data_IF_888757456681
#
_entry.id   IF_888757456681
#
_cell.length_a   1.000
_cell.length_b   1.000
_cell.length_c   1.000
_cell.angle_alpha   90.00
_cell.angle_beta   90.00
_cell.angle_gamma   90.00
#
_symmetry.space_group_name_H-M   'P 1'
#
loop_
_entity.id
_entity.type
_entity.pdbx_description
1 polymer ?
#
# COMPACT_ATOMS: atom_id res chain seq x y z
N UNK A 1 -26.92 11.88 2.56
CA UNK A 1 -25.87 10.83 2.72
C UNK A 1 -24.91 11.47 3.23
N UNK A 2 -23.89 11.17 3.92
CA UNK A 2 -22.51 11.72 4.28
C UNK A 2 -21.10 11.64 3.02
N UNK A 3 -20.96 13.22 2.61
CA UNK A 3 -20.28 12.88 1.69
C UNK A 3 -18.72 13.69 1.89
N UNK A 4 -17.75 13.74 1.01
CA UNK A 4 -16.48 14.04 1.30
C UNK A 4 -16.29 14.95 1.97
N UNK A 5 -16.94 15.94 1.40
CA UNK A 5 -17.13 17.87 2.09
C UNK A 5 -17.80 17.67 3.37
N UNK A 6 -18.50 16.79 3.77
CA UNK A 6 -18.96 16.81 5.31
C UNK A 6 -18.18 16.45 6.24
N UNK A 7 -17.08 15.97 5.80
CA UNK A 7 -15.94 14.82 6.30
C UNK A 7 -14.65 16.23 6.60
N UNK A 8 -14.32 16.70 5.63
CA UNK A 8 -13.40 17.83 5.18
C UNK A 8 -14.18 19.03 6.00
N UNK A 9 -15.09 19.41 6.14
CA UNK A 9 -15.75 20.49 6.89
C UNK A 9 -15.68 20.11 8.88
N UNK A 10 -16.11 18.97 8.65
CA UNK A 10 -15.81 18.70 10.33
C UNK A 10 -14.08 18.22 11.08
N UNK A 11 -13.49 17.90 10.06
CA UNK A 11 -12.09 17.50 10.35
C UNK A 11 -11.68 18.77 10.61
N UNK A 12 -11.91 19.68 9.27
CA UNK A 12 -11.62 21.62 9.69
C UNK A 12 -11.65 22.06 11.09
N UNK A 13 -13.31 21.45 11.42
CA UNK A 13 -13.83 22.09 12.81
C UNK A 13 -12.93 21.54 13.71
N UNK A 14 -12.42 20.27 13.78
CA UNK A 14 -12.03 19.69 15.12
C UNK A 14 -10.27 19.69 14.76
N UNK A 15 -9.51 19.97 14.12
CA UNK A 15 -8.57 20.79 13.95
C UNK A 15 -8.54 22.46 14.65
N UNK A 16 -9.72 22.84 14.14
CA UNK A 16 -9.79 24.51 14.53
C UNK A 16 -10.39 24.19 16.14
N UNK A 17 -10.87 23.66 16.61
CA UNK A 17 -10.72 22.98 18.08
C UNK A 17 -9.63 23.02 18.84
N UNK A 18 -8.99 21.73 17.99
CA UNK A 18 -7.52 21.81 18.82
C UNK A 18 -6.27 22.91 18.79
N UNK A 19 -6.67 23.66 17.76
CA UNK A 19 -5.67 24.67 17.61
C UNK A 19 -5.95 25.63 18.51
N UNK A 20 -7.64 25.99 18.74
CA UNK A 20 -7.88 27.02 19.94
C UNK A 20 -7.82 26.44 21.07
N UNK A 21 -7.66 25.04 21.65
CA UNK A 21 -7.18 24.09 23.20
C UNK A 21 -5.96 23.70 23.41
N UNK A 22 -4.48 24.02 22.54
CA UNK A 22 -3.45 24.31 22.54
C UNK A 22 -2.93 25.02 23.84
N UNK A 23 -2.52 24.27 24.81
CA UNK A 23 -1.82 24.94 25.45
C UNK A 23 -2.66 25.47 26.89
N UNK A 24 -4.00 24.96 26.93
CA UNK A 24 -5.06 24.93 28.17
C UNK A 24 -5.16 23.97 28.73
N UNK A 25 -5.41 23.75 30.14
CA UNK A 25 -4.87 22.98 31.16
C UNK A 25 -6.57 22.45 31.19
N UNK A 26 -7.58 22.95 30.85
CA UNK A 26 -8.71 22.30 31.64
C UNK A 26 -9.42 21.52 30.01
N UNK A 27 -8.23 21.01 28.83
CA UNK A 27 -8.70 20.15 27.97
C UNK A 27 -8.62 18.98 28.30
N UNK A 28 -8.45 17.63 29.42
CA UNK A 28 -7.78 16.60 29.52
C UNK A 28 -8.50 15.56 28.40
N UNK A 29 -9.47 16.21 27.62
CA UNK A 29 -10.39 15.29 26.59
C UNK A 29 -9.78 15.34 25.20
N UNK A 30 -8.41 16.40 24.94
CA UNK A 30 -7.54 16.46 24.09
C UNK A 30 -6.89 14.99 23.79
N UNK A 31 -6.78 14.47 25.04
CA UNK A 31 -5.56 13.32 24.83
C UNK A 31 -6.64 11.72 24.03
N UNK A 32 -7.87 11.96 23.74
CA UNK A 32 -8.34 11.43 23.17
C UNK A 32 -9.24 11.15 21.90
N UNK A 33 -8.70 12.91 21.24
CA UNK A 33 -9.57 13.38 19.86
C UNK A 33 -8.84 12.57 19.12
N UNK A 34 -7.93 12.04 18.71
CA UNK A 34 -7.35 11.84 17.72
C UNK A 34 -7.76 10.07 17.20
N UNK A 35 -8.11 10.01 18.50
CA UNK A 35 -8.25 8.15 18.72
C UNK A 35 -9.98 8.02 17.40
N UNK A 36 -10.46 9.16 17.56
CA UNK A 36 -11.88 9.11 17.18
C UNK A 36 -11.70 9.78 15.77
N UNK A 37 -10.84 11.06 15.93
CA UNK A 37 -11.17 11.65 14.34
C UNK A 37 -10.36 11.15 13.31
N UNK A 38 -9.54 9.92 13.87
CA UNK A 38 -8.28 9.87 12.84
C UNK A 38 -9.60 8.85 11.96
N UNK A 39 -10.34 8.45 12.31
CA UNK A 39 -11.11 7.42 11.09
C UNK A 39 -12.30 8.27 10.22
N UNK A 40 -11.88 9.45 10.21
CA UNK A 40 -12.52 11.05 9.15
C UNK A 40 -11.96 11.28 8.28
N UNK A 41 -10.08 11.04 8.04
CA UNK A 41 -9.21 11.78 7.77
C UNK A 41 -9.18 10.43 6.57
N UNK A 42 -9.79 10.11 5.67
CA UNK A 42 -10.13 9.11 4.60
C UNK A 42 -9.90 10.17 2.97
N UNK A 43 -10.19 10.84 2.20
CA UNK A 43 -10.27 11.76 1.25
C UNK A 43 -10.10 13.78 1.67
N UNK A 44 -9.33 13.72 2.72
CA UNK A 44 -8.91 14.71 3.05
C UNK A 44 -8.10 16.04 1.69
N UNK A 45 -9.08 17.17 1.61
CA UNK A 45 -8.57 18.11 1.01
C UNK A 45 -7.05 18.81 1.39
N UNK A 46 -6.53 19.28 0.09
CA UNK A 46 -5.14 20.33 0.32
C UNK A 46 -5.60 21.32 0.98
N UNK A 47 -6.44 22.22 0.71
CA UNK A 47 -7.05 23.07 1.24
C UNK A 47 -6.92 23.15 2.94
N UNK A 48 -6.63 22.08 3.63
CA UNK A 48 -6.47 22.18 5.13
C UNK A 48 -5.33 22.46 5.44
N UNK A 49 -4.50 22.15 4.30
CA UNK A 49 -2.66 22.47 4.44
C UNK A 49 -2.38 23.96 5.06
N UNK A 50 -3.51 25.16 4.58
CA UNK A 50 -3.30 26.36 4.51
C UNK A 50 -3.87 26.50 5.77
N UNK A 51 -5.17 26.03 6.40
CA UNK A 51 -5.73 26.41 7.17
C UNK A 51 -6.98 24.80 7.47
N UNK A 52 -6.40 24.38 8.53
CA UNK A 52 -5.72 24.64 9.64
C UNK A 52 -5.15 24.01 9.87
N UNK A 53 -4.29 23.30 9.32
CA UNK A 53 -3.25 22.56 9.59
C UNK A 53 -1.64 23.58 9.92
N UNK A 54 -1.60 24.01 9.12
CA UNK A 54 -0.42 25.12 8.94
C UNK A 54 -0.45 26.01 10.11
N UNK A 55 -1.26 26.83 10.43
CA UNK A 55 -1.22 27.57 11.69
C UNK A 55 -1.22 27.00 13.03
N UNK A 56 -1.91 25.45 13.05
CA UNK A 56 -2.05 24.03 14.56
C UNK A 56 -0.20 23.90 14.31
N UNK A 57 0.14 23.62 13.39
CA UNK A 57 1.77 22.98 13.69
C UNK A 57 2.60 24.37 13.82
N UNK A 58 2.75 25.81 13.49
CA UNK A 58 3.29 26.91 13.71
C UNK A 58 2.88 27.11 15.57
N UNK A 59 1.61 26.97 16.04
CA UNK A 59 1.37 27.55 17.46
C UNK A 59 2.07 26.44 18.46
N UNK A 60 1.96 25.02 17.85
CA UNK A 60 2.40 23.81 18.82
C UNK A 60 3.89 24.32 18.49
N UNK A 61 4.74 24.21 17.44
CA UNK A 61 6.17 24.85 17.54
C UNK A 61 6.49 25.99 18.33
N UNK A 62 6.07 27.05 18.39
CA UNK A 62 6.00 28.50 18.86
C UNK A 62 5.61 28.06 20.49
N UNK A 63 5.22 27.24 20.72
CA UNK A 63 4.60 26.64 22.26
C UNK A 63 5.68 26.17 22.82
N UNK A 64 6.66 24.94 22.00
CA UNK A 64 7.65 24.28 22.20
C UNK A 64 8.86 24.98 22.33
N UNK A 65 9.21 25.73 21.45
CA UNK A 65 10.04 26.67 21.88
C UNK A 65 10.03 27.83 23.09
N UNK A 66 8.88 28.32 23.06
CA UNK A 66 9.07 28.76 24.64
C UNK A 66 9.04 28.09 25.70
N UNK A 67 8.34 26.89 25.59
CA UNK A 67 8.75 26.20 26.89
C UNK A 67 10.30 25.87 27.38
N UNK A 68 10.91 25.32 25.85
CA UNK A 68 12.33 25.11 25.91
C UNK A 68 13.41 26.26 26.48
N UNK A 69 13.23 27.33 25.69
CA UNK A 69 14.02 28.70 26.37
C UNK A 69 13.28 28.91 27.73
N UNK A 70 12.45 28.34 28.60
CA UNK A 70 11.80 28.97 29.54
C UNK A 70 13.10 27.89 30.77
N UNK A 71 13.15 26.49 29.88
CA UNK A 71 13.84 25.32 30.53
C UNK A 71 15.23 25.56 30.56
N UNK A 72 15.63 26.51 29.20
CA UNK A 72 17.05 26.74 29.25
C UNK A 72 17.79 27.94 30.54
N UNK A 73 16.71 28.98 30.37
CA UNK A 73 16.70 30.24 31.02
C UNK A 73 17.15 29.98 32.96
N UNK A 74 16.44 28.67 33.35
CA UNK A 74 16.38 28.05 34.66
C UNK A 74 17.58 26.53 34.96
N UNK A 75 18.33 26.41 33.86
CA UNK A 75 18.89 25.35 33.91
C UNK A 75 20.37 25.91 34.85
N UNK A 76 20.57 26.84 35.08
CA UNK A 76 22.00 27.22 36.14
C UNK A 76 21.47 27.73 37.87
N UNK A 77 19.89 27.75 37.88
CA UNK A 77 19.18 27.98 38.69
C UNK A 77 18.52 26.36 39.44
N UNK A 78 18.20 25.54 38.32
CA UNK A 78 17.91 24.52 38.77
C UNK A 78 18.96 23.06 39.48
N UNK A 79 20.12 23.47 39.28
CA UNK A 79 21.34 22.81 39.35
C UNK A 79 22.00 23.15 41.38
N UNK A 80 21.05 24.18 41.88
CA UNK A 80 21.19 24.43 43.07
C UNK A 80 20.44 23.41 44.14
N UNK A 81 19.51 22.94 43.96
CA UNK A 81 18.58 22.12 44.66
C UNK A 81 18.16 22.32 45.80
N UNK A 82 17.37 23.94 45.74
CA UNK A 82 16.21 24.44 46.90
C UNK A 82 15.35 24.01 46.86
N UNK A 83 14.43 24.35 48.11
CA UNK A 83 12.94 23.84 47.87
C UNK A 83 12.47 24.66 46.91
N UNK A 84 12.64 26.38 46.69
CA UNK A 84 12.26 27.22 45.17
C UNK A 84 12.45 26.84 43.72
N UNK A 85 13.87 25.29 43.60
CA UNK A 85 14.44 25.05 42.28
C UNK A 85 13.04 23.83 42.26
N UNK A 86 12.31 23.17 43.19
CA UNK A 86 11.86 22.14 42.95
C UNK A 86 9.93 22.73 42.41
N UNK A 87 9.74 23.82 43.39
CA UNK A 87 8.88 24.25 42.31
C UNK A 87 8.69 24.36 41.41
N UNK A 88 9.32 25.37 40.91
CA UNK A 88 10.11 25.70 39.03
C UNK A 88 9.99 24.55 38.00
N UNK A 89 10.99 23.52 38.79
CA UNK A 89 10.79 22.48 38.25
C UNK A 89 9.34 21.14 38.32
N UNK A 90 8.14 20.94 38.76
CA UNK A 90 7.09 20.97 39.01
C UNK A 90 6.41 21.62 37.90
N UNK A 91 6.84 23.11 37.77
CA UNK A 91 5.75 23.95 36.75
C UNK A 91 6.01 23.68 35.37
N UNK A 92 7.56 23.39 35.19
CA UNK A 92 8.37 23.21 33.89
C UNK A 92 7.47 21.77 33.48
N UNK A 93 7.99 20.75 34.47
CA UNK A 93 7.10 19.90 34.12
C UNK A 93 5.50 19.70 33.70
N UNK A 94 5.02 20.28 34.33
CA UNK A 94 3.83 20.89 34.04
C UNK A 94 3.03 21.83 32.48
N UNK A 95 4.26 22.40 32.02
CA UNK A 95 3.68 22.84 30.94
C UNK A 95 4.28 22.11 29.74
N UNK A 96 5.04 20.89 29.86
CA UNK A 96 5.78 19.74 29.23
C UNK A 96 4.83 19.22 28.96
N UNK A 97 4.18 18.34 30.04
CA UNK A 97 2.79 18.02 30.00
C UNK A 97 1.99 17.93 28.97
N UNK A 98 1.19 19.04 28.93
CA UNK A 98 0.46 19.86 28.30
C UNK A 98 1.09 20.08 26.98
N UNK A 99 2.24 20.28 26.73
CA UNK A 99 2.74 20.26 25.38
C UNK A 99 2.50 18.83 24.53
N UNK A 100 3.51 17.88 25.81
CA UNK A 100 2.85 16.66 25.58
C UNK A 100 1.70 16.32 24.47
N UNK A 101 0.78 16.52 25.69
CA UNK A 101 -0.84 16.59 25.48
C UNK A 101 -1.25 16.81 23.63
N UNK A 102 -0.99 18.31 23.68
CA UNK A 102 -0.95 18.79 22.29
C UNK A 102 -0.80 17.90 21.24
N UNK A 103 0.47 17.63 21.28
CA UNK A 103 1.18 16.93 20.11
C UNK A 103 0.09 15.72 19.80
N UNK A 104 -0.06 14.72 21.06
CA UNK A 104 -0.82 13.71 20.57
C UNK A 104 -2.15 13.71 20.57
N UNK A 105 -2.38 14.98 20.39
CA UNK A 105 -3.86 15.57 19.91
C UNK A 105 -3.86 15.39 18.78
N UNK A 106 -2.48 16.20 17.94
CA UNK A 106 -2.59 16.76 16.42
C UNK A 106 -1.71 15.51 15.58
N UNK A 107 -0.57 15.26 16.00
CA UNK A 107 -0.13 14.60 15.47
C UNK A 107 -0.16 13.11 14.77
N UNK A 108 -1.03 12.54 15.18
CA UNK A 108 -1.69 11.58 14.98
C UNK A 108 -2.66 11.66 13.53
N UNK A 109 -3.36 12.94 13.64
CA UNK A 109 -4.46 13.62 12.52
C UNK A 109 -3.57 14.15 11.45
N UNK A 110 -2.19 14.90 11.71
CA UNK A 110 -1.01 14.89 10.64
C UNK A 110 -0.53 13.66 10.32
N UNK A 111 -0.18 13.06 10.63
CA UNK A 111 0.28 11.92 9.99
C UNK A 111 -0.16 10.99 8.92
N UNK A 112 -1.82 11.29 9.35
CA UNK A 112 -2.47 10.28 8.08
C UNK A 112 -2.74 11.27 7.14
N UNK A 113 -2.80 12.43 7.43
CA UNK A 113 -3.15 13.42 5.91
C UNK A 113 -1.95 13.91 5.21
N UNK A 114 -0.91 13.87 5.77
CA UNK A 114 0.51 13.31 5.14
C UNK A 114 0.63 12.78 4.14
N UNK A 115 0.06 11.02 4.31
CA UNK A 115 0.32 9.86 4.57
C UNK A 115 -0.79 10.71 3.07
N UNK A 116 -1.81 10.61 3.24
CA UNK A 116 -2.81 11.04 1.57
C UNK A 116 -2.21 11.89 0.75
N UNK A 117 -1.54 13.26 1.41
CA UNK A 117 -1.51 14.09 0.53
C UNK A 117 0.52 13.94 -0.26
N UNK A 118 1.45 12.64 0.07
CA UNK A 118 2.79 12.47 -0.03
C UNK A 118 2.67 12.40 -1.66
N UNK A 119 1.89 11.84 -2.19
CA UNK A 119 2.11 11.68 -3.77
C UNK A 119 1.99 12.86 -4.51
N UNK A 120 1.31 13.76 -4.05
CA UNK A 120 1.27 15.42 -4.78
C UNK A 120 2.24 16.16 -3.90
N UNK A 121 2.73 15.74 -3.03
CA UNK A 121 3.53 16.56 -2.49
C UNK A 121 5.41 16.07 -2.80
N UNK A 122 5.09 15.06 -3.19
CA UNK A 122 6.56 14.48 -4.18
C UNK A 122 6.49 15.34 -5.55
N UNK A 123 5.17 15.35 -6.12
CA UNK A 123 5.50 15.73 -7.74
C UNK A 123 5.59 17.36 -7.68
N UNK A 124 5.18 18.00 -6.49
CA UNK A 124 4.71 19.16 -6.80
C UNK A 124 5.47 20.07 -5.35
N UNK A 125 6.23 20.68 -5.74
CA UNK A 125 7.32 21.92 -4.82
C UNK A 125 6.00 22.87 -4.28
N UNK A 126 5.53 22.57 -2.86
CA UNK A 126 4.38 22.42 -2.13
C UNK A 126 5.31 23.53 -0.55
N UNK A 127 5.34 24.92 -0.78
CA UNK A 127 6.59 25.41 0.40
C UNK A 127 5.42 25.56 1.55
N UNK A 128 4.09 25.51 1.61
CA UNK A 128 3.32 24.99 3.09
C UNK A 128 3.88 23.70 3.24
N UNK A 129 4.17 22.81 3.08
CA UNK A 129 4.20 21.50 3.27
C UNK A 129 5.79 21.59 3.83
N UNK A 130 6.42 22.38 3.75
CA UNK A 130 7.81 22.37 3.79
C UNK A 130 8.36 22.92 5.14
N UNK A 131 7.09 24.50 5.10
CA UNK A 131 7.00 25.00 6.62
C UNK A 131 6.37 23.98 7.66
N UNK A 132 5.60 23.51 7.26
CA UNK A 132 5.17 22.18 8.52
C UNK A 132 6.21 21.29 9.00
N UNK A 133 6.63 20.49 7.62
CA UNK A 133 7.97 19.68 8.41
C UNK A 133 8.99 20.60 9.13
N UNK A 134 9.62 21.66 8.82
CA UNK A 134 10.63 22.31 9.65
C UNK A 134 9.91 22.56 11.14
N UNK A 135 8.63 22.64 11.14
CA UNK A 135 7.69 22.77 12.36
C UNK A 135 7.90 22.12 13.43
N UNK A 136 7.67 20.59 12.43
CA UNK A 136 7.79 19.12 13.12
C UNK A 136 9.20 19.28 13.87
N UNK A 137 10.30 19.56 12.57
CA UNK A 137 11.76 19.13 12.52
C UNK A 137 12.44 19.74 14.47
N UNK A 138 11.87 20.98 14.07
CA UNK A 138 12.31 22.03 14.76
C UNK A 138 12.03 21.29 16.80
N UNK A 139 10.40 21.25 16.88
CA UNK A 139 9.57 20.37 17.99
C UNK A 139 10.41 18.96 18.11
N UNK A 140 11.06 18.19 17.23
CA UNK A 140 11.50 16.90 17.77
C UNK A 140 12.89 17.31 18.30
N UNK A 141 14.00 18.51 17.30
CA UNK A 141 15.04 18.91 17.54
C UNK A 141 15.23 19.60 19.12
N UNK A 142 14.36 20.40 19.40
CA UNK A 142 14.01 20.84 20.88
C UNK A 142 13.60 19.61 22.06
N UNK A 143 13.09 18.42 21.26
CA UNK A 143 12.85 17.22 22.65
C UNK A 143 14.08 16.75 22.94
N UNK A 144 15.11 16.62 21.65
CA UNK A 144 16.19 15.37 21.52
C UNK A 144 17.06 16.52 22.66
N UNK A 145 17.23 17.74 22.99
CA UNK A 145 18.08 18.78 23.68
C UNK A 145 17.35 18.91 24.87
N UNK A 146 16.03 18.97 25.63
CA UNK A 146 15.44 18.85 26.87
C UNK A 146 16.21 18.20 27.56
N UNK A 147 15.89 18.05 28.74
CA UNK A 147 16.87 17.25 29.83
C UNK A 147 15.18 17.04 30.72
N UNK A 148 13.93 17.94 30.84
CA UNK A 148 12.81 18.09 31.88
C UNK A 148 12.07 16.63 30.77
N UNK A 149 12.05 16.19 29.68
CA UNK A 149 11.60 15.21 28.94
C UNK A 149 11.91 14.25 28.76
N UNK A 150 13.32 13.97 29.40
CA UNK A 150 13.77 12.62 30.03
C UNK A 150 13.18 11.62 31.28
N UNK A 151 12.20 12.75 32.13
CA UNK A 151 11.83 12.22 33.12
C UNK A 151 10.99 11.08 32.95
N UNK A 152 10.53 10.16 33.87
CA UNK A 152 10.19 8.90 33.40
C UNK A 152 8.74 8.90 32.47
N UNK A 153 8.01 9.69 33.08
CA UNK A 153 6.69 9.53 32.60
C UNK A 153 6.03 10.03 31.60
N UNK A 154 6.94 11.20 31.08
CA UNK A 154 6.86 11.67 29.54
C UNK A 154 7.73 10.82 28.57
N UNK A 155 9.12 10.45 28.43
CA UNK A 155 9.64 9.35 28.01
C UNK A 155 8.47 8.07 27.50
N UNK A 156 7.48 7.72 28.75
CA UNK A 156 6.86 6.32 28.77
C UNK A 156 5.40 6.38 27.79
N UNK A 157 5.32 7.63 27.35
CA UNK A 157 4.05 8.15 26.99
C UNK A 157 4.61 8.32 25.03
N UNK A 158 6.01 8.78 24.93
CA UNK A 158 6.41 8.93 23.96
C UNK A 158 6.73 7.99 23.27
N UNK A 159 7.28 6.72 23.90
CA UNK A 159 7.90 5.22 23.81
C UNK A 159 6.54 4.05 23.18
N UNK A 160 5.20 5.23 23.79
CA UNK A 160 3.90 4.31 22.96
C UNK A 160 4.15 5.10 21.52
N UNK A 161 3.87 5.72 21.21
CA UNK A 161 3.55 6.94 19.80
C UNK A 161 4.76 6.17 18.94
N UNK A 162 5.98 6.54 19.31
CA UNK A 162 7.00 6.21 18.36
C UNK A 162 7.34 4.91 19.12
N UNK A 163 7.47 3.34 18.80
CA UNK A 163 8.43 2.11 18.61
C UNK A 163 9.85 2.92 18.75
N UNK A 164 10.16 1.75 19.60
CA UNK A 164 12.27 2.23 19.84
C UNK A 164 12.41 2.28 18.45
N UNK A 165 11.88 1.49 17.07
CA UNK A 165 12.05 1.00 15.46
C UNK A 165 12.06 1.99 15.05
N UNK A 166 10.75 2.63 15.65
CA UNK A 166 10.57 3.98 14.90
C UNK A 166 11.23 5.22 15.05
N UNK A 167 11.48 5.53 16.50
CA UNK A 167 12.43 6.30 16.51
C UNK A 167 13.83 6.15 16.03
N UNK A 168 14.67 5.15 16.16
CA UNK A 168 15.81 4.16 15.50
C UNK A 168 15.41 4.77 13.66
N UNK A 169 14.51 4.67 13.09
CA UNK A 169 14.39 5.11 11.89
C UNK A 169 14.92 6.64 11.64
N UNK A 170 13.48 7.08 12.09
CA UNK A 170 13.70 8.88 12.12
C UNK A 170 15.08 9.49 12.16
N UNK A 171 15.86 8.82 13.10
CA UNK A 171 17.27 9.68 13.63
C UNK A 171 17.83 9.05 12.52
N UNK A 172 17.69 8.13 11.88
CA UNK A 172 18.59 7.36 10.60
C UNK A 172 18.58 8.33 9.67
N UNK A 173 17.20 8.83 9.35
CA UNK A 173 16.71 9.56 8.06
C UNK A 173 17.28 10.91 8.51
N UNK A 174 17.55 11.49 9.80
CA UNK A 174 17.82 12.74 9.86
C UNK A 174 19.54 12.99 9.78
N UNK A 175 19.99 11.79 10.26
CA UNK A 175 21.31 11.48 9.73
C UNK A 175 21.96 11.08 8.57
N UNK A 176 20.51 11.51 7.44
CA UNK A 176 21.15 10.43 6.33
C UNK A 176 22.40 11.03 5.71
N UNK A 177 22.92 10.97 4.87
CA UNK A 177 24.24 11.53 3.75
C UNK A 177 23.18 12.08 2.48
N UNK A 178 23.28 13.46 2.49
CA UNK A 178 22.47 13.78 1.17
C UNK A 178 23.00 13.61 0.10
N UNK A 179 22.61 13.11 -0.97
CA UNK A 179 22.99 12.50 -2.05
C UNK A 179 24.49 13.04 -3.08
N UNK A 180 24.37 14.39 -2.98
CA UNK A 180 25.94 15.03 -3.38
C UNK A 180 27.21 14.62 -2.56
N UNK A 181 26.90 14.12 -1.36
CA UNK A 181 28.06 14.03 -0.08
C UNK A 181 28.21 12.33 -0.59
N UNK A 182 27.59 11.42 -1.10
CA UNK A 182 27.79 9.91 -1.27
C UNK A 182 29.04 9.93 -2.30
N UNK A 183 29.70 8.68 -1.88
CA UNK A 183 30.71 8.42 -2.51
C UNK A 183 30.14 7.82 -4.09
N UNK A 184 31.04 8.36 -4.86
CA UNK A 184 30.32 8.10 -6.40
C UNK A 184 30.35 6.25 -6.88
N UNK A 185 30.83 5.54 -6.30
CA UNK A 185 30.33 4.00 -6.24
C UNK A 185 28.98 3.66 -5.82
N UNK A 186 28.78 4.30 -4.26
CA UNK A 186 27.81 3.83 -4.03
C UNK A 186 26.65 4.41 -4.76
N UNK A 187 27.14 6.06 -5.22
CA UNK A 187 25.20 7.12 -5.90
C UNK A 187 25.27 5.71 -6.74
N UNK A 188 26.46 5.37 -7.71
CA UNK A 188 26.17 4.12 -8.96
C UNK A 188 25.31 3.10 -8.21
N UNK A 189 25.61 2.39 -7.12
CA UNK A 189 25.01 1.17 -6.82
C UNK A 189 23.80 1.47 -6.64
N UNK A 190 22.90 2.46 -5.67
CA UNK A 190 21.79 2.80 -5.26
C UNK A 190 20.96 3.10 -6.90
N UNK A 191 21.79 4.10 -7.69
CA UNK A 191 21.45 4.29 -8.83
C UNK A 191 20.48 2.81 -10.08
N UNK A 192 21.78 2.08 -10.06
CA UNK A 192 21.26 0.73 -10.74
C UNK A 192 20.48 0.47 -10.25
N UNK A 193 19.56 0.34 -8.51
CA UNK A 193 18.83 -0.43 -8.18
C UNK A 193 17.58 0.27 -8.29
N UNK A 194 17.15 1.39 -8.01
CA UNK A 194 16.60 2.08 -8.70
C UNK A 194 15.91 2.40 -10.08
N UNK A 195 16.79 2.34 -10.83
CA UNK A 195 16.93 2.25 -12.49
C UNK A 195 15.78 0.64 -12.74
N UNK A 196 16.69 -0.19 -12.12
CA UNK A 196 16.10 -1.30 -12.88
C UNK A 196 14.77 -1.49 -11.72
N UNK A 197 14.35 -1.23 -10.92
CA UNK A 197 13.16 -1.57 -9.92
C UNK A 197 12.32 -0.76 -10.42
N UNK A 198 12.40 0.47 -10.98
CA UNK A 198 11.38 1.51 -11.59
C UNK A 198 11.19 2.01 -13.18
N UNK A 199 12.25 1.24 -13.73
CA UNK A 199 12.44 1.23 -15.62
C UNK A 199 12.56 0.30 -15.75
N UNK A 200 13.36 -1.12 -15.32
CA UNK A 200 13.56 -2.03 -16.31
C UNK A 200 12.43 -3.25 -15.91
N UNK A 201 11.84 -3.03 -14.51
CA UNK A 201 11.02 -4.01 -13.67
C UNK A 201 9.58 -3.59 -15.07
N UNK A 202 8.67 -2.48 -15.26
CA UNK A 202 7.54 -2.05 -15.64
C UNK A 202 7.79 -2.24 -17.36
N UNK A 203 9.08 -2.17 -17.46
CA UNK A 203 9.02 -1.96 -19.17
C UNK A 203 8.32 -3.40 -19.54
N UNK A 204 7.67 -3.36 -20.74
CA UNK A 204 7.25 -5.03 -21.36
C UNK A 204 8.27 -5.56 -22.44
N UNK A 205 9.01 -6.51 -21.91
CA UNK A 205 10.04 -7.04 -22.12
C UNK A 205 9.84 -8.24 -23.35
N UNK A 206 8.30 -7.95 -23.87
CA UNK A 206 7.68 -8.37 -25.27
C UNK A 206 7.35 -10.14 -24.88
N UNK A 207 6.82 -10.56 -23.69
CA UNK A 207 6.24 -11.35 -22.83
C UNK A 207 5.17 -11.95 -23.53
N UNK A 208 4.10 -11.40 -24.28
CA UNK A 208 3.00 -11.11 -25.22
C UNK A 208 3.58 -11.52 -26.69
N UNK A 209 4.47 -11.05 -27.19
CA UNK A 209 5.16 -11.38 -28.34
C UNK A 209 5.71 -12.93 -28.48
N UNK A 210 6.29 -13.33 -26.91
CA UNK A 210 6.90 -15.07 -26.59
C UNK A 210 5.77 -16.06 -26.77
N UNK A 211 4.73 -15.76 -26.28
CA UNK A 211 3.43 -16.85 -26.28
C UNK A 211 2.79 -16.34 -27.95
N UNK A 212 2.41 -15.40 -28.31
CA UNK A 212 2.28 -15.59 -30.10
C UNK A 212 3.22 -16.18 -30.71
N UNK A 213 4.51 -15.92 -30.44
CA UNK A 213 5.39 -16.83 -31.57
C UNK A 213 5.14 -18.41 -31.05
N UNK A 214 4.43 -18.96 -29.90
CA UNK A 214 4.56 -20.18 -29.65
C UNK A 214 2.87 -20.54 -29.97
N UNK A 215 2.13 -19.73 -30.45
CA UNK A 215 0.80 -19.96 -30.51
C UNK A 215 0.12 -19.04 -32.12
N UNK A 216 -0.49 -18.36 -31.78
CA UNK A 216 -0.81 -17.63 -32.83
C UNK A 216 -0.95 -16.30 -32.09
N UNK A 217 -1.29 -15.24 -33.47
CA UNK A 217 -1.13 -13.81 -32.90
C UNK A 217 -3.07 -13.68 -32.67
N UNK A 218 -3.98 -13.05 -32.53
CA UNK A 218 -5.19 -11.75 -32.85
C UNK A 218 -5.66 -12.29 -34.03
N UNK A 219 -4.78 -11.04 -34.88
CA UNK A 219 -4.82 -10.62 -36.12
C UNK A 219 -5.03 -11.99 -36.93
N UNK A 220 -4.05 -13.37 -36.98
CA UNK A 220 -4.20 -14.75 -37.63
C UNK A 220 -5.20 -15.32 -37.40
N UNK A 221 -5.79 -15.39 -36.02
CA UNK A 221 -6.87 -16.38 -35.56
C UNK A 221 -8.26 -15.32 -35.98
N UNK A 222 -8.09 -14.23 -36.01
CA UNK A 222 -9.07 -13.41 -36.88
C UNK A 222 -9.58 -13.87 -38.55
N UNK A 223 -8.53 -13.65 -38.98
CA UNK A 223 -8.21 -13.95 -40.72
C UNK A 223 -8.24 -15.60 -40.90
N UNK A 224 -7.84 -16.24 -40.27
CA UNK A 224 -8.18 -18.01 -40.82
C UNK A 224 -9.34 -18.40 -40.08
N UNK A 225 -10.31 -17.75 -39.71
CA UNK A 225 -11.97 -18.11 -39.52
C UNK A 225 -12.68 -18.79 -40.35
N UNK A 226 -11.65 -19.61 -41.38
CA UNK A 226 -12.37 -20.65 -42.77
C UNK A 226 -11.63 -21.28 -42.78
N UNK A 227 -11.31 -22.36 -42.20
CA UNK A 227 -10.55 -23.81 -42.25
C UNK A 227 -10.76 -24.95 -41.57
N UNK A 228 -11.06 -25.46 -41.36
CA UNK A 228 -11.58 -27.11 -41.10
C UNK A 228 -10.57 -27.79 -40.15
N UNK A 229 -11.01 -27.17 -38.58
CA UNK A 229 -9.99 -28.18 -37.86
C UNK A 229 -9.59 -29.85 -37.87
N UNK A 230 -8.26 -29.84 -38.27
CA UNK A 230 -7.54 -31.71 -38.66
C UNK A 230 -7.43 -31.67 -37.60
N UNK A 231 -6.73 -32.91 -36.82
CA UNK A 231 -6.23 -33.04 -35.13
C UNK A 231 -4.79 -32.62 -35.20
N UNK A 232 -4.55 -31.40 -34.79
CA UNK A 232 -3.55 -30.94 -34.65
C UNK A 232 -2.97 -31.43 -33.67
N UNK A 233 -1.21 -31.61 -34.04
CA UNK A 233 -0.41 -32.25 -32.69
C UNK A 233 -0.39 -31.02 -31.67
N UNK A 234 -0.71 -31.37 -30.36
CA UNK A 234 -0.46 -30.30 -29.31
C UNK A 234 0.79 -29.42 -29.84
N UNK A 235 0.74 -28.04 -29.45
CA UNK A 235 1.57 -27.25 -29.98
C UNK A 235 2.23 -27.10 -28.90
N UNK A 236 3.51 -26.13 -29.11
CA UNK A 236 4.93 -26.25 -28.32
C UNK A 236 4.67 -26.23 -26.93
N UNK A 237 3.21 -24.79 -26.91
CA UNK A 237 3.43 -24.40 -25.27
C UNK A 237 2.13 -25.10 -24.58
N UNK A 238 1.18 -26.39 -25.08
CA UNK A 238 0.39 -27.25 -24.59
C UNK A 238 1.45 -28.24 -24.11
N UNK A 239 2.31 -28.55 -24.61
CA UNK A 239 3.53 -30.06 -24.39
C UNK A 239 4.16 -28.81 -23.00
N UNK A 240 4.47 -28.21 -22.99
CA UNK A 240 5.18 -27.07 -21.76
C UNK A 240 3.82 -27.17 -20.69
N UNK A 241 2.84 -27.03 -20.74
CA UNK A 241 1.64 -27.20 -20.16
C UNK A 241 1.32 -28.66 -19.63
N UNK A 242 1.51 -29.26 -20.03
CA UNK A 242 1.63 -30.72 -19.84
C UNK A 242 2.84 -31.02 -19.22
N UNK A 243 3.77 -30.56 -19.03
CA UNK A 243 4.88 -31.12 -17.95
C UNK A 243 4.81 -30.52 -17.15
N UNK A 244 4.53 -29.40 -17.09
CA UNK A 244 4.01 -28.10 -15.81
C UNK A 244 2.88 -29.25 -15.07
N UNK A 245 1.81 -29.74 -15.66
CA UNK A 245 1.06 -30.23 -14.85
C UNK A 245 1.29 -31.88 -14.22
N UNK A 246 2.31 -32.46 -15.11
CA UNK A 246 2.93 -34.00 -14.34
C UNK A 246 3.76 -33.65 -13.48
N UNK A 247 4.77 -32.53 -13.64
CA UNK A 247 5.57 -32.31 -12.02
C UNK A 247 4.93 -31.53 -11.01
N UNK A 248 3.78 -30.58 -10.87
CA UNK A 248 3.30 -31.03 -9.62
C UNK A 248 2.41 -32.09 -9.45
N UNK A 249 1.93 -33.01 -10.60
CA UNK A 249 1.22 -34.51 -10.22
C UNK A 249 2.37 -35.37 -8.91
N UNK A 250 3.73 -34.91 -9.55
CA UNK A 250 4.53 -36.15 -9.14
C UNK A 250 5.05 -35.87 -7.99
N UNK A 251 4.83 -34.32 -7.26
CA UNK A 251 5.56 -33.99 -6.03
C UNK A 251 4.24 -34.25 -4.82
N UNK A 252 3.13 -34.62 -4.82
CA UNK A 252 2.01 -35.07 -4.06
C UNK A 252 2.55 -35.40 -2.59
N UNK A 253 3.54 -36.68 -2.66
CA UNK A 253 3.95 -37.13 -1.66
C UNK A 253 5.12 -35.85 -0.61
N UNK A 254 5.10 -34.78 -1.05
CA UNK A 254 6.27 -34.39 -0.30
C UNK A 254 5.47 -32.90 -0.45
N UNK A 255 6.70 -32.17 0.66
CA UNK A 255 6.85 -30.59 0.36
C UNK A 255 7.46 -30.44 -1.26
N UNK A 256 6.57 -29.37 -1.63
CA UNK A 256 6.88 -29.05 -3.56
C UNK A 256 8.07 -28.28 -3.55
N UNK A 257 9.15 -28.52 -4.32
CA UNK A 257 10.05 -27.46 -4.24
C UNK A 257 10.09 -26.66 -4.91
N UNK A 258 10.91 -25.57 -4.72
CA UNK A 258 10.61 -23.98 -6.16
C UNK A 258 11.04 -24.46 -7.08
N UNK A 259 10.00 -24.29 -8.46
CA UNK A 259 10.54 -24.63 -9.56
C UNK A 259 10.88 -23.18 -9.85
N UNK A 260 11.94 -22.74 -10.33
CA UNK A 260 12.83 -21.16 -11.25
C UNK A 260 11.64 -21.56 -12.42
N UNK A 261 11.55 -22.40 -13.40
CA UNK A 261 10.98 -22.36 -14.67
C UNK A 261 9.69 -22.41 -14.40
N UNK A 262 9.03 -22.92 -13.77
CA UNK A 262 7.50 -22.20 -14.23
C UNK A 262 6.83 -21.08 -13.04
N UNK A 263 8.05 -20.75 -12.22
CA UNK A 263 7.79 -19.29 -11.97
C UNK A 263 8.17 -18.49 -12.78
N UNK A 264 9.20 -18.27 -13.11
CA UNK A 264 9.08 -17.61 -14.43
C UNK A 264 8.12 -17.62 -15.86
N UNK A 265 7.64 -18.71 -16.20
CA UNK A 265 6.72 -18.96 -16.55
C UNK A 265 4.80 -18.72 -16.63
N UNK A 266 5.07 -18.54 -15.57
CA UNK A 266 3.43 -18.17 -14.60
C UNK A 266 3.73 -16.82 -15.06
N UNK A 267 5.19 -16.42 -14.31
CA UNK A 267 4.88 -14.64 -14.59
C UNK A 267 4.82 -14.43 -15.72
N UNK A 268 5.30 -14.91 -17.00
CA UNK A 268 5.19 -14.70 -18.62
C UNK A 268 3.83 -15.11 -19.11
N UNK A 269 3.04 -15.79 -18.53
CA UNK A 269 1.27 -16.10 -19.11
C UNK A 269 0.97 -14.99 -18.03
N UNK A 270 1.06 -14.37 -17.12
CA UNK A 270 0.38 -13.31 -16.07
C UNK A 270 0.29 -12.29 -16.85
N UNK A 271 1.31 -12.13 -17.39
CA UNK A 271 1.81 -10.22 -18.25
C UNK A 271 1.12 -10.45 -19.56
N UNK A 272 0.94 -11.98 -19.93
CA UNK A 272 0.31 -11.94 -21.42
C UNK A 272 -1.28 -11.80 -21.57
N UNK A 273 -1.59 -12.00 -20.71
CA UNK A 273 -3.20 -11.96 -20.34
C UNK A 273 -3.32 -10.28 -20.20
N UNK A 274 -2.92 -8.68 -20.35
CA UNK A 274 -3.07 -7.69 -19.80
C UNK A 274 -2.22 -7.59 -18.79
N UNK A 275 -1.23 -7.74 -18.71
CA UNK A 275 -0.08 -7.28 -17.57
C UNK A 275 -0.34 -5.74 -17.57
N UNK A 276 -0.70 -5.58 -16.21
CA UNK A 276 0.05 -4.26 -15.25
C UNK A 276 -1.22 -2.72 -15.64
N UNK A 277 -1.87 -2.62 -16.16
CA UNK A 277 -3.10 -1.91 -16.11
C UNK A 277 -3.62 -2.42 -15.47
N UNK A 278 -3.37 -1.67 -14.44
CA UNK A 278 -4.43 -1.09 -12.84
C UNK A 278 -4.02 0.27 -12.45
N UNK A 279 -2.53 0.88 -12.74
CA UNK A 279 -2.26 2.07 -12.27
C UNK A 279 -2.33 3.53 -13.11
N UNK A 280 -2.84 3.15 -14.71
CA UNK A 280 -3.18 4.12 -16.28
C UNK A 280 -4.82 4.40 -15.64
N UNK A 281 -5.16 4.65 -14.73
CA UNK A 281 -6.72 5.06 -14.48
C UNK A 281 -6.86 6.77 -13.68
N UNK A 282 -5.32 6.75 -13.67
CA UNK A 282 -5.15 8.23 -12.96
C UNK A 282 -4.15 9.18 -13.04
N UNK A 283 -4.66 9.48 -14.56
CA UNK A 283 -4.18 10.81 -15.23
C UNK A 283 -5.27 11.66 -15.31
N UNK A 284 -5.60 12.43 -14.47
CA UNK A 284 -6.62 13.54 -14.55
C UNK A 284 -6.07 14.48 -15.28
N UNK A 285 -5.47 14.29 -16.97
CA UNK A 285 -5.68 14.96 -17.88
C UNK A 285 -6.95 14.90 -18.69
N UNK A 286 -7.65 16.31 -19.70
CA UNK A 286 -8.81 16.79 -19.60
C UNK A 286 -8.43 15.91 -21.53
N UNK A 287 -7.89 14.29 -21.55
CA UNK A 287 -8.01 13.46 -22.78
C UNK A 287 -9.67 12.79 -22.93
N UNK A 288 -10.14 12.61 -23.52
CA UNK A 288 -11.02 12.20 -24.02
C UNK A 288 -11.29 10.58 -23.59
N UNK A 289 -11.89 9.84 -22.59
CA UNK A 289 -12.28 8.59 -22.23
C UNK A 289 -11.79 7.95 -23.31
N UNK A 290 -11.59 6.51 -23.39
CA UNK A 290 -11.45 5.47 -24.60
C UNK A 290 -13.09 5.28 -25.51
N UNK A 291 -12.85 5.55 -26.53
CA UNK A 291 -14.07 5.52 -27.42
C UNK A 291 -14.58 3.76 -26.71
N UNK A 292 -15.91 4.00 -26.63
CA UNK A 292 -16.87 2.23 -26.69
C UNK A 292 -16.59 1.57 -27.78
N UNK A 293 -16.09 2.12 -28.70
CA UNK A 293 -15.10 0.93 -29.77
C UNK A 293 -13.71 0.17 -29.34
N UNK A 294 -12.85 1.04 -28.94
CA UNK A 294 -11.51 0.98 -28.18
C UNK A 294 -12.13 -0.18 -26.73
N UNK A 295 -12.90 0.55 -26.49
CA UNK A 295 -12.99 -0.59 -24.67
C UNK A 295 -13.64 -1.94 -25.52
N UNK A 296 -14.73 -1.97 -26.25
CA UNK A 296 -15.14 -3.64 -26.93
C UNK A 296 -13.34 -3.97 -27.68
N UNK A 297 -13.07 -3.79 -28.39
CA UNK A 297 -11.38 -4.16 -28.47
C UNK A 297 -11.10 -4.56 -27.65
N UNK A 298 -10.39 -3.91 -26.87
CA UNK A 298 -9.39 -4.50 -25.57
C UNK A 298 -10.47 -5.46 -25.16
N UNK A 299 -11.77 -5.94 -25.06
CA UNK A 299 -12.20 -6.53 -24.16
C UNK A 299 -12.14 -7.93 -24.91
N UNK A 300 -12.35 -7.84 -25.99
CA UNK A 300 -12.23 -8.86 -27.10
C UNK A 300 -10.52 -9.17 -27.58
N UNK A 301 -9.70 -8.68 -27.34
CA UNK A 301 -7.96 -8.89 -27.81
C UNK A 301 -7.70 -9.68 -25.68
N UNK A 302 -8.30 -8.91 -24.98
CA UNK A 302 -8.31 -9.75 -23.72
C UNK A 302 -8.74 -11.25 -23.36
N UNK A 303 -10.10 -11.15 -24.13
CA UNK A 303 -10.71 -12.20 -23.90
C UNK A 303 -9.74 -13.57 -24.78
N UNK A 304 -9.58 -13.09 -25.92
CA UNK A 304 -8.89 -13.70 -26.52
C UNK A 304 -7.10 -14.26 -26.46
N UNK A 305 -6.55 -13.74 -25.27
CA UNK A 305 -5.11 -13.84 -25.09
C UNK A 305 -5.93 -14.46 -23.99
N UNK A 306 -6.80 -14.63 -23.07
CA UNK A 306 -6.94 -15.40 -21.35
C UNK A 306 -7.65 -16.90 -22.39
N UNK A 307 -8.48 -17.05 -23.38
CA UNK A 307 -8.57 -18.09 -23.96
C UNK A 307 -7.63 -18.70 -24.69
N UNK A 308 -6.99 -18.19 -25.10
CA UNK A 308 -5.45 -19.04 -26.03
C UNK A 308 -4.97 -19.86 -24.80
N UNK A 309 -4.85 -19.01 -23.76
CA UNK A 309 -3.75 -20.02 -22.55
C UNK A 309 -5.52 -21.23 -22.27
N UNK A 310 -6.51 -20.81 -21.52
CA UNK A 310 -7.28 -21.59 -20.99
C UNK A 310 -7.16 -23.06 -21.98
N UNK A 311 -7.45 -22.72 -22.90
CA UNK A 311 -7.81 -24.08 -24.32
C UNK A 311 -6.34 -24.93 -24.04
N UNK A 312 -5.30 -24.52 -23.74
CA UNK A 312 -3.91 -25.00 -23.75
C UNK A 312 -3.89 -25.90 -22.23
N UNK A 313 -4.58 -25.25 -21.13
CA UNK A 313 -4.89 -26.29 -19.93
C UNK A 313 -4.26 -25.34 -18.79
N UNK A 314 -3.89 -24.44 -19.26
CA UNK A 314 -2.75 -23.12 -17.91
C UNK A 314 -3.94 -22.90 -17.00
N UNK A 315 -5.45 -22.75 -17.20
CA UNK A 315 -6.30 -22.54 -15.96
C UNK A 315 -6.31 -23.74 -15.29
N UNK A 316 -6.35 -24.98 -15.97
CA UNK A 316 -6.16 -26.09 -14.86
C UNK A 316 -5.26 -26.89 -14.27
N UNK A 317 -3.89 -26.07 -14.89
CA UNK A 317 -2.60 -26.39 -14.30
C UNK A 317 -2.55 -25.33 -13.05
N UNK A 318 -3.43 -23.87 -13.24
CA UNK A 318 -3.22 -23.20 -11.81
C UNK A 318 -3.85 -23.94 -10.72
N UNK A 319 -4.88 -24.04 -10.77
CA UNK A 319 -5.59 -25.69 -10.24
C UNK A 319 -4.61 -26.13 -9.14
N UNK A 320 -3.87 -26.79 -10.44
CA UNK A 320 -3.29 -28.17 -9.67
C UNK A 320 -2.22 -27.27 -9.12
N UNK A 321 -1.30 -26.41 -9.36
CA UNK A 321 -0.53 -26.15 -8.53
C UNK A 321 -0.93 -25.09 -7.43
N UNK A 322 -1.85 -24.98 -7.16
CA UNK A 322 -2.74 -24.08 -5.67
C UNK A 322 -3.12 -25.15 -4.83
N UNK A 323 -3.22 -26.67 -5.46
CA UNK A 323 -3.67 -27.52 -4.45
C UNK A 323 -2.39 -28.29 -3.82
N UNK A 324 -1.26 -28.87 -4.63
CA UNK A 324 -0.62 -28.84 -4.19
C UNK A 324 0.66 -28.03 -3.50
N UNK A 325 0.67 -26.80 -3.13
CA UNK A 325 1.11 -26.44 -2.01
C UNK A 325 0.34 -26.15 -0.92
N UNK A 326 -0.49 -26.82 -0.48
CA UNK A 326 -1.42 -27.59 0.56
C UNK A 326 -1.16 -26.28 1.51
N UNK A 327 -1.92 -25.29 1.46
CA UNK A 327 -1.76 -23.80 2.03
C UNK A 327 -0.17 -23.08 2.64
N UNK A 328 0.34 -23.66 2.35
CA UNK A 328 2.18 -22.99 2.15
C UNK A 328 2.48 -21.79 1.67
N UNK A 329 2.54 -20.40 2.16
CA UNK A 329 2.83 -19.31 1.54
C UNK A 329 4.25 -19.56 1.07
N UNK A 330 4.29 -19.36 -0.53
CA UNK A 330 5.75 -19.51 -0.98
C UNK A 330 5.71 -18.27 -2.15
N UNK A 331 7.30 -18.20 -2.81
CA UNK A 331 7.00 -17.17 -3.77
C UNK A 331 6.14 -17.72 -4.83
N UNK A 332 6.25 -19.43 -5.15
CA UNK A 332 5.86 -20.43 -6.52
C UNK A 332 3.97 -20.06 -6.12
N UNK A 333 3.70 -19.92 -5.03
CA UNK A 333 2.52 -20.10 -4.70
C UNK A 333 1.57 -18.60 -5.13
N UNK A 334 2.78 -17.53 -4.98
CA UNK A 334 2.37 -16.05 -5.46
C UNK A 334 2.48 -16.01 -6.30
N UNK A 335 3.23 -16.40 -7.35
CA UNK A 335 2.97 -16.32 -9.28
C UNK A 335 1.84 -17.13 -9.41
N UNK A 336 1.70 -18.34 -8.62
CA UNK A 336 0.78 -18.91 -9.41
C UNK A 336 -0.84 -18.61 -9.43
N UNK A 337 -0.89 -18.12 -8.86
CA UNK A 337 -2.08 -16.63 -8.15
C UNK A 337 -2.34 -15.80 -8.26
N UNK A 338 -0.88 -15.02 -9.10
CA UNK A 338 -1.20 -14.16 -9.90
C UNK A 338 -1.55 -14.10 -11.36
N UNK A 339 -0.92 -15.19 -11.37
CA UNK A 339 -1.36 -16.07 -12.98
C UNK A 339 -2.63 -16.31 -12.95
N UNK A 340 -3.37 -16.99 -11.99
CA UNK A 340 -5.05 -17.04 -12.03
C UNK A 340 -5.74 -15.64 -11.74
N UNK A 341 -5.74 -14.66 -11.03
CA UNK A 341 -5.86 -13.24 -11.44
C UNK A 341 -5.85 -12.79 -13.11
N UNK A 342 -4.81 -13.13 -13.29
CA UNK A 342 -5.00 -12.15 -14.67
C UNK A 342 -5.72 -13.11 -15.73
N UNK A 343 -5.76 -14.47 -15.85
CA UNK A 343 -6.85 -15.50 -16.34
C UNK A 343 -8.12 -15.17 -16.02
N UNK A 344 -8.15 -14.58 -15.11
CA UNK A 344 -10.14 -14.40 -14.64
C UNK A 344 -10.49 -13.38 -15.04
N UNK A 345 -8.99 -11.98 -15.36
CA UNK A 345 -9.20 -10.72 -15.54
C UNK A 345 -10.79 -10.32 -16.25
N UNK A 346 -11.68 -9.58 -15.56
CA UNK A 346 -12.65 -9.09 -16.30
C UNK A 346 -13.73 -10.61 -16.03
N UNK A 347 -13.99 -10.99 -15.38
CA UNK A 347 -14.99 -12.03 -15.20
C UNK A 347 -15.30 -13.28 -16.00
N UNK A 348 -14.10 -13.53 -16.92
CA UNK A 348 -14.30 -14.69 -18.00
C UNK A 348 -15.11 -15.97 -17.64
N UNK A 349 -16.63 -16.22 -17.71
CA UNK A 349 -17.15 -17.10 -17.39
C UNK A 349 -16.59 -18.49 -18.26
N UNK A 350 -16.19 -18.94 -19.35
CA UNK A 350 -15.99 -20.00 -19.65
C UNK A 350 -14.43 -20.41 -19.18
N UNK A 351 -13.68 -19.75 -18.41
CA UNK A 351 -12.80 -20.24 -17.40
C UNK A 351 -13.20 -20.61 -15.87
N UNK A 352 -14.04 -19.42 -15.42
CA UNK A 352 -14.90 -20.19 -14.20
C UNK A 352 -15.67 -21.62 -14.29
N UNK A 353 -16.08 -21.88 -15.45
CA UNK A 353 -16.66 -23.53 -16.17
C UNK A 353 -15.68 -24.00 -16.03
N UNK A 354 -14.54 -24.12 -16.31
CA UNK A 354 -13.63 -24.83 -16.56
C UNK A 354 -13.23 -24.83 -14.82
N UNK A 355 -12.67 -24.25 -14.10
CA UNK A 355 -12.68 -24.12 -12.70
C UNK A 355 -13.63 -24.61 -12.05
N UNK A 356 -14.75 -24.84 -12.46
CA UNK A 356 -16.11 -25.68 -11.75
C UNK A 356 -16.14 -26.94 -11.98
N UNK A 357 -15.94 -27.08 -13.24
CA UNK A 357 -16.18 -28.72 -13.47
C UNK A 357 -14.95 -29.63 -13.39
N UNK A 358 -13.43 -29.15 -13.41
CA UNK A 358 -12.51 -29.44 -12.33
C UNK A 358 -12.51 -29.77 -11.01
N UNK A 359 -13.09 -28.72 -10.35
CA UNK A 359 -13.17 -28.42 -8.88
C UNK A 359 -13.94 -29.82 -8.51
N UNK A 360 -15.19 -30.04 -9.34
CA UNK A 360 -15.64 -31.13 -8.93
C UNK A 360 -15.15 -32.91 -8.62
N UNK A 361 -13.87 -32.67 -9.97
CA UNK A 361 -13.05 -33.25 -10.22
C UNK A 361 -12.03 -33.98 -9.11
N UNK A 362 -11.56 -33.14 -8.78
CA UNK A 362 -10.28 -32.37 -8.09
C UNK A 362 -10.99 -32.98 -6.56
N UNK A 363 -11.97 -32.41 -6.08
CA UNK A 363 -12.24 -32.78 -4.49
C UNK A 363 -12.99 -34.04 -4.68
N UNK A 364 -13.24 -34.97 -5.55
CA UNK A 364 -13.91 -36.23 -5.27
C UNK A 364 -13.40 -37.34 -4.77
N UNK A 365 -11.67 -37.23 -4.75
CA UNK A 365 -10.57 -38.08 -3.97
C UNK A 365 -10.29 -37.49 -2.83
N UNK A 366 -10.28 -36.16 -2.15
CA UNK A 366 -9.87 -35.78 -1.22
C UNK A 366 -11.25 -35.14 -0.23
N UNK A 367 -11.68 -36.25 0.81
CA UNK A 367 -12.88 -35.81 2.83
C UNK A 367 -11.77 -34.41 2.82
N UNK A 368 -12.46 -33.76 1.88
CA UNK A 368 -12.13 -32.42 3.32
C UNK A 368 -13.57 -32.28 4.04
N UNK A 369 -13.28 -32.26 5.47
CA UNK A 369 -14.20 -31.94 6.39
C UNK A 369 -14.95 -30.47 6.01
N UNK A 370 -16.61 -30.52 6.24
CA UNK A 370 -16.89 -29.14 6.23
C UNK A 370 -16.66 -28.54 6.93
N UNK A 371 -15.56 -27.67 6.23
CA UNK A 371 -15.99 -26.27 7.57
C UNK A 371 -15.99 -25.17 6.08
N UNK A 372 -16.82 -24.54 5.88
CA UNK A 372 -17.10 -23.38 5.23
C UNK A 372 -16.22 -21.87 4.94
N UNK A 373 -15.38 -22.01 4.30
CA UNK A 373 -14.70 -21.19 4.22
C UNK A 373 -15.15 -20.20 3.55
N UNK A 374 -16.01 -20.09 2.35
CA UNK A 374 -16.98 -19.58 2.01
C UNK A 374 -17.73 -18.41 2.74
N UNK A 375 -18.32 -18.96 3.73
CA UNK A 375 -19.10 -18.26 4.76
C UNK A 375 -18.38 -16.94 6.11
N UNK A 376 -16.84 -17.16 6.08
CA UNK A 376 -16.65 -16.24 6.31
C UNK A 376 -15.58 -15.41 6.30
N UNK A 377 -15.46 -14.65 5.12
CA UNK A 377 -15.08 -13.47 4.04
C UNK A 377 -16.62 -12.59 4.01
N UNK A 378 -16.81 -11.32 4.01
CA UNK A 378 -17.80 -10.74 3.62
C UNK A 378 -17.53 -9.83 2.16
N UNK A 379 -17.01 -10.84 1.27
CA UNK A 379 -17.17 -10.11 0.45
C UNK A 379 -18.54 -9.95 -0.61
N UNK A 380 -18.68 -8.99 -0.10
CA UNK A 380 -20.16 -8.24 -1.33
C UNK A 380 -19.60 -8.49 -2.58
N UNK A 381 -20.26 -9.49 -3.49
CA UNK A 381 -20.64 -9.91 -4.49
C UNK A 381 -22.30 -9.37 -5.17
N UNK A 382 -22.21 -7.99 -5.71
CA UNK A 382 -23.05 -7.83 -6.30
C UNK A 382 -24.82 -9.01 -6.08
N UNK A 383 -25.36 -9.20 -5.72
CA UNK A 383 -26.86 -10.47 -5.65
C UNK A 383 -27.68 -9.15 -6.89
N UNK A 384 -28.07 -9.60 -8.06
CA UNK A 384 -28.73 -8.69 -8.76
C UNK A 384 -30.07 -9.04 -8.21
N UNK A 385 -30.31 -9.94 -7.39
CA UNK A 385 -31.92 -10.31 -7.76
C UNK A 385 -33.04 -9.90 -6.24
N UNK A 386 -32.26 -8.90 -5.43
CA UNK A 386 -32.87 -8.07 -3.88
C UNK A 386 -33.23 -6.98 -4.24
N UNK A 387 -33.78 -6.48 -5.62
CA UNK A 387 -34.79 -5.47 -5.94
C UNK A 387 -35.87 -5.85 -6.84
N UNK A 388 -37.05 -6.35 -5.66
CA UNK A 388 -38.24 -6.58 -6.46
C UNK A 388 -39.35 -7.43 -5.46
N UNK A 389 -39.08 -6.90 -4.33
CA UNK A 389 -40.69 -6.92 -3.49
C UNK A 389 -40.93 -6.16 -2.29
#
# INVERSE_FOLDING_TARGET
MVTSEHLNSLLKNILNLIRRTVGEESAPWMVNIAAHAGQIVINSSEELLLDPVLPLAEKICSRAVAVFHKEESMRGYLKSATEDTSQVEGQLQDEFSLLVRDVYAFYPLLIKYVDLQRAHWLKHNIKEAEAVYNYVAQIFNIWSKSQAHNARPTRIAWQKLLSTSKKRIAINCLRSVPLYNLRRHRAINIFLQIFKEMWLEEENTGQEQLIENLTQSFEDAETKKEVEEEEEKPDRLSQLIVAFCRNATTEQSGHMSEDDLYMHYADIFSKSCGGADEDEEEEEGEEEGPSIHEQEMEKQKLLFQQSRLANRGVAEMTLLYISACKGVQSPMTMNTLRLGISILKGGNVEIQKIYLSRNYFVLGDFEFRHENWWEKTPMNIYDPYRVAM
#
